data_IF_685723048126
#
_entry.id   IF_685723048126
#
_cell.length_a   1.000
_cell.length_b   1.000
_cell.length_c   1.000
_cell.angle_alpha   90.00
_cell.angle_beta   90.00
_cell.angle_gamma   90.00
#
_symmetry.space_group_name_H-M   'P 1'
#
loop_
_entity.id
_entity.type
_entity.pdbx_description
1 polymer ?
#
# COMPACT_ATOMS: atom_id res chain seq x y z
N UNK A 1 8.29 -43.62 36.52
CA UNK A 1 8.47 -41.95 37.15
C UNK A 1 9.41 -41.93 37.10
N UNK A 2 10.23 -40.54 36.42
CA UNK A 2 11.63 -39.85 36.11
C UNK A 2 11.25 -37.99 35.67
N UNK A 3 11.75 -37.58 36.79
CA UNK A 3 11.34 -36.24 36.38
C UNK A 3 12.38 -35.89 35.03
N UNK A 4 12.07 -34.95 34.33
CA UNK A 4 13.27 -34.36 33.12
C UNK A 4 12.91 -32.92 33.93
N UNK A 5 14.46 -32.57 34.27
CA UNK A 5 14.82 -31.05 34.77
C UNK A 5 14.96 -30.14 33.41
N UNK A 6 14.18 -28.95 33.08
CA UNK A 6 14.66 -27.84 32.31
C UNK A 6 15.18 -27.06 32.98
N UNK A 7 16.68 -27.05 32.16
CA UNK A 7 17.26 -25.81 32.47
C UNK A 7 16.81 -24.66 31.55
N UNK A 8 16.70 -23.48 32.50
CA UNK A 8 16.22 -21.97 32.47
C UNK A 8 17.70 -21.48 31.96
N UNK A 9 17.83 -20.72 30.82
CA UNK A 9 18.90 -19.92 30.74
C UNK A 9 18.88 -18.22 30.46
N UNK A 10 18.75 -17.23 31.55
CA UNK A 10 18.95 -16.27 31.46
C UNK A 10 19.44 -15.60 31.05
N UNK A 11 19.16 -14.87 29.96
CA UNK A 11 19.74 -13.91 28.84
C UNK A 11 20.00 -12.55 29.24
N UNK A 12 20.96 -11.92 30.23
CA UNK A 12 20.91 -10.77 30.30
C UNK A 12 20.95 -9.78 29.37
N UNK A 13 19.74 -8.23 29.01
CA UNK A 13 20.03 -7.98 28.16
C UNK A 13 20.10 -6.54 28.87
N UNK A 14 21.39 -5.60 28.69
CA UNK A 14 22.07 -4.81 28.96
C UNK A 14 21.62 -3.76 27.89
N UNK A 15 20.42 -2.84 28.61
CA UNK A 15 20.34 -1.90 28.04
C UNK A 15 20.99 -0.48 27.78
N UNK A 16 21.62 0.27 26.42
CA UNK A 16 22.34 1.79 26.81
C UNK A 16 21.41 2.76 26.11
N UNK A 17 21.23 3.60 27.17
CA UNK A 17 20.89 4.59 26.93
C UNK A 17 21.48 5.84 26.17
N UNK A 18 20.82 6.31 25.42
CA UNK A 18 21.82 7.50 24.38
C UNK A 18 20.73 8.28 23.96
N UNK A 19 20.54 9.87 24.73
CA UNK A 19 19.99 10.87 24.42
C UNK A 19 20.42 11.65 23.50
N UNK A 20 19.70 12.00 22.65
CA UNK A 20 20.40 12.55 21.33
C UNK A 20 19.01 14.03 21.03
N UNK A 21 19.59 15.33 21.73
CA UNK A 21 18.68 16.22 21.33
C UNK A 21 18.50 16.89 20.22
N UNK A 22 17.28 17.33 19.94
CA UNK A 22 16.47 17.91 18.36
C UNK A 22 17.24 18.78 18.47
N UNK A 23 17.50 19.40 17.06
CA UNK A 23 16.97 20.82 17.17
C UNK A 23 15.62 20.87 15.65
N UNK A 24 15.05 22.12 15.99
CA UNK A 24 14.05 22.25 15.12
C UNK A 24 13.94 22.51 13.85
N UNK A 25 13.25 22.46 12.63
CA UNK A 25 13.60 22.92 11.61
C UNK A 25 12.44 23.15 10.63
N UNK A 26 11.94 24.07 10.33
CA UNK A 26 10.55 24.52 9.85
C UNK A 26 10.38 23.77 8.56
N UNK A 27 8.59 23.51 8.22
CA UNK A 27 8.16 23.12 7.13
C UNK A 27 8.49 23.73 6.07
N UNK A 28 8.62 23.28 4.81
CA UNK A 28 8.74 23.38 3.31
C UNK A 28 7.86 22.36 2.84
N UNK A 29 6.59 23.26 2.70
CA UNK A 29 5.52 22.62 2.33
C UNK A 29 6.07 22.52 0.59
N UNK A 30 6.29 21.23 -0.02
CA UNK A 30 6.52 20.97 -2.07
C UNK A 30 4.88 21.77 -2.47
N UNK A 31 5.10 22.42 -3.18
CA UNK A 31 4.10 22.82 -3.94
C UNK A 31 3.65 21.13 -5.12
N UNK A 32 2.84 20.90 -5.24
CA UNK A 32 2.28 19.78 -6.29
C UNK A 32 1.84 20.55 -7.17
N UNK A 33 2.31 20.36 -8.20
CA UNK A 33 1.86 21.01 -9.34
C UNK A 33 1.09 20.12 -10.08
N UNK A 34 -0.13 20.23 -9.91
CA UNK A 34 -1.31 19.98 -10.81
C UNK A 34 -1.47 20.24 -12.25
N UNK A 35 -0.79 19.47 -13.16
CA UNK A 35 -0.86 19.32 -14.49
C UNK A 35 -2.75 20.08 -14.84
N UNK A 36 -2.57 21.10 -15.16
CA UNK A 36 -3.82 21.78 -15.43
C UNK A 36 -4.21 21.17 -16.90
N UNK A 37 -5.26 20.60 -17.45
CA UNK A 37 -5.96 20.55 -18.86
C UNK A 37 -5.54 21.90 -18.99
N UNK A 38 -4.82 21.98 -20.62
CA UNK A 38 -5.23 22.66 -21.49
C UNK A 38 -6.52 22.87 -22.05
N UNK A 39 -7.33 24.04 -21.59
CA UNK A 39 -8.29 24.77 -22.47
C UNK A 39 -8.26 25.24 -23.02
N UNK A 40 -8.40 25.23 -24.55
CA UNK A 40 -8.00 26.10 -25.79
C UNK A 40 -9.25 27.46 -25.69
N UNK A 41 -8.49 28.07 -25.04
CA UNK A 41 -9.40 29.36 -25.19
C UNK A 41 -8.73 30.24 -26.20
N UNK A 42 -9.26 30.74 -27.65
CA UNK A 42 -8.92 31.23 -28.61
C UNK A 42 -9.02 32.94 -28.24
N UNK A 43 -7.67 33.51 -27.59
CA UNK A 43 -7.38 34.71 -27.86
C UNK A 43 -6.22 35.83 -27.67
N UNK A 44 -6.06 36.87 -28.35
CA UNK A 44 -4.83 37.05 -28.64
C UNK A 44 -3.78 37.80 -27.61
N UNK A 45 -2.99 37.06 -27.10
CA UNK A 45 -1.57 38.34 -26.50
C UNK A 45 -0.14 37.89 -26.61
N UNK A 46 0.54 38.87 -27.16
CA UNK A 46 2.11 38.02 -27.14
C UNK A 46 2.65 38.30 -25.56
N UNK A 47 3.20 37.26 -25.30
CA UNK A 47 3.60 37.27 -24.18
C UNK A 47 5.40 36.97 -24.65
N UNK A 48 6.44 37.53 -24.41
CA UNK A 48 7.87 37.16 -25.36
C UNK A 48 7.79 35.60 -24.98
N UNK A 49 8.46 34.72 -25.89
CA UNK A 49 8.36 33.26 -25.52
C UNK A 49 9.95 33.06 -25.01
N UNK A 50 9.75 32.68 -24.19
CA UNK A 50 11.18 32.39 -23.20
C UNK A 50 11.82 30.68 -24.00
N UNK A 51 12.38 30.95 -25.06
CA UNK A 51 13.04 29.84 -25.49
C UNK A 51 13.71 29.12 -24.67
N UNK A 52 12.95 28.09 -24.53
CA UNK A 52 13.57 26.97 -24.34
C UNK A 52 14.76 26.39 -25.38
N UNK A 53 15.83 26.70 -25.57
CA UNK A 53 16.66 26.37 -26.04
C UNK A 53 16.77 24.73 -25.89
N UNK A 54 16.01 23.91 -26.44
CA UNK A 54 16.13 22.45 -26.43
C UNK A 54 17.76 22.21 -27.21
N UNK A 55 18.49 22.05 -26.08
CA UNK A 55 19.68 21.57 -26.83
C UNK A 55 19.39 20.09 -27.60
N UNK A 56 19.50 20.24 -28.48
CA UNK A 56 19.51 19.06 -29.46
C UNK A 56 21.18 18.39 -29.31
N UNK A 57 21.50 17.64 -28.37
CA UNK A 57 21.96 17.17 -28.03
C UNK A 57 22.72 16.47 -29.59
N UNK A 58 23.93 16.20 -29.68
CA UNK A 58 24.63 15.70 -30.55
C UNK A 58 23.69 13.89 -30.65
N UNK A 59 22.96 13.53 -31.54
CA UNK A 59 22.33 12.18 -31.45
C UNK A 59 23.01 11.35 -31.86
N UNK A 60 23.69 10.38 -31.03
CA UNK A 60 23.92 8.78 -30.99
C UNK A 60 23.06 7.90 -31.55
N UNK A 61 22.86 7.78 -32.71
CA UNK A 61 22.15 6.19 -33.24
C UNK A 61 21.15 7.01 -33.86
N UNK A 62 20.39 6.13 -34.87
CA UNK A 62 19.13 5.74 -34.92
C UNK A 62 17.93 6.07 -33.98
N UNK A 63 16.95 6.85 -34.56
CA UNK A 63 15.34 7.37 -33.46
C UNK A 63 14.52 6.22 -34.14
N UNK A 64 13.43 6.04 -33.76
CA UNK A 64 12.40 5.46 -33.85
C UNK A 64 11.94 5.81 -35.08
N UNK A 65 11.52 4.78 -35.73
CA UNK A 65 11.25 4.85 -37.60
C UNK A 65 12.54 4.83 -38.34
N UNK A 66 13.58 5.30 -37.64
CA UNK A 66 14.78 5.25 -38.48
C UNK A 66 15.14 3.96 -39.13
N UNK A 67 15.65 3.56 -40.30
CA UNK A 67 16.41 2.24 -40.24
C UNK A 67 15.75 1.02 -39.87
N UNK A 68 14.43 1.37 -40.22
CA UNK A 68 13.51 0.09 -40.06
C UNK A 68 13.28 -0.19 -38.19
N UNK A 69 14.59 0.47 -37.40
CA UNK A 69 14.21 0.37 -35.94
C UNK A 69 13.14 0.48 -35.10
N UNK A 70 12.19 0.06 -34.57
CA UNK A 70 11.20 0.92 -33.78
C UNK A 70 10.95 0.37 -32.17
N UNK A 71 10.62 1.24 -31.52
CA UNK A 71 10.08 1.20 -30.19
C UNK A 71 9.54 0.22 -29.92
N UNK A 72 9.88 -0.50 -28.94
CA UNK A 72 8.07 -1.34 -28.68
C UNK A 72 7.40 -0.21 -27.80
N UNK A 73 6.23 0.18 -28.39
CA UNK A 73 5.17 0.57 -28.08
C UNK A 73 4.09 -0.13 -27.35
N UNK A 74 3.37 0.21 -25.96
CA UNK A 74 1.76 -0.63 -25.52
C UNK A 74 1.39 0.84 -24.86
N UNK A 75 0.12 1.30 -25.75
CA UNK A 75 -0.63 2.45 -25.26
C UNK A 75 -1.95 1.78 -24.40
N UNK A 76 -2.05 2.03 -23.41
CA UNK A 76 -3.66 1.73 -22.64
C UNK A 76 -4.61 2.01 -23.50
N UNK A 77 -5.60 1.45 -23.06
CA UNK A 77 -7.45 1.66 -23.45
C UNK A 77 -7.49 2.87 -22.06
N UNK A 78 -8.35 3.39 -22.35
CA UNK A 78 -9.15 4.53 -21.83
C UNK A 78 -9.68 4.01 -20.24
N UNK A 79 -10.32 2.38 -20.61
CA UNK A 79 -10.82 1.76 -19.24
C UNK A 79 -9.67 1.08 -18.36
N UNK A 80 -8.54 1.44 -19.04
CA UNK A 80 -7.53 0.71 -18.22
C UNK A 80 -7.39 1.20 -16.61
N UNK A 81 -7.37 0.43 -15.88
CA UNK A 81 -6.93 0.57 -14.15
C UNK A 81 -5.34 0.75 -13.88
N UNK A 82 -5.06 1.71 -13.56
CA UNK A 82 -3.09 1.30 -13.70
C UNK A 82 -2.87 0.42 -12.47
N UNK A 83 -1.39 -0.17 -12.52
CA UNK A 83 -1.36 -0.76 -10.52
C UNK A 83 -1.33 0.63 -10.04
N UNK A 84 -1.08 0.42 -8.21
CA UNK A 84 -1.51 1.17 -7.55
C UNK A 84 -0.40 1.34 -6.43
N UNK A 85 0.82 2.57 -6.53
CA UNK A 85 2.15 2.34 -5.43
C UNK A 85 1.13 2.57 -3.79
N UNK A 86 1.28 1.70 -2.96
CA UNK A 86 0.73 2.42 -1.86
C UNK A 86 1.86 2.05 -0.61
N UNK A 87 1.78 2.76 0.71
CA UNK A 87 2.71 2.35 1.35
C UNK A 87 2.28 1.54 2.40
N UNK A 88 3.19 1.04 3.29
CA UNK A 88 3.29 -0.45 4.21
C UNK A 88 3.02 0.45 5.47
N UNK A 89 2.58 0.35 6.68
CA UNK A 89 1.87 1.14 7.92
C UNK A 89 3.08 0.20 8.99
N UNK A 90 3.22 -1.42 8.59
CA UNK A 90 3.80 -2.22 9.50
C UNK A 90 3.65 -3.40 9.00
N UNK A 91 4.24 -4.19 10.21
CA UNK A 91 3.32 -5.83 10.34
C UNK A 91 2.35 -5.55 11.43
N UNK A 92 1.30 -7.03 11.52
CA UNK A 92 0.92 -7.14 12.03
C UNK A 92 0.81 -8.63 12.78
N UNK A 93 0.27 -8.85 14.05
CA UNK A 93 0.21 -8.06 14.70
C UNK A 93 1.27 -6.97 15.12
N UNK A 94 1.26 -6.24 16.12
CA UNK A 94 2.46 -5.28 16.64
C UNK A 94 2.06 -3.71 16.08
N UNK A 95 1.19 -3.59 14.83
CA UNK A 95 1.23 -2.22 14.04
C UNK A 95 0.48 -1.39 14.86
N UNK A 96 0.51 -0.30 15.40
CA UNK A 96 -0.26 0.95 16.01
C UNK A 96 -0.50 1.43 15.48
N UNK A 97 -2.13 2.54 16.23
CA UNK A 97 -3.09 3.14 15.25
C UNK A 97 -1.87 4.42 14.82
N UNK A 98 -0.94 4.94 15.63
CA UNK A 98 0.15 5.81 15.04
C UNK A 98 0.83 5.96 13.69
N UNK A 99 1.21 4.74 13.91
CA UNK A 99 1.96 3.62 12.26
C UNK A 99 1.43 4.38 11.31
N UNK A 100 0.06 3.57 11.31
CA UNK A 100 -1.03 3.20 10.38
C UNK A 100 -1.66 4.83 9.80
N UNK A 101 -2.11 5.45 11.06
CA UNK A 101 -2.22 7.13 10.45
C UNK A 101 -1.58 8.00 9.77
N UNK A 102 -0.11 7.54 10.23
CA UNK A 102 1.25 8.46 9.96
C UNK A 102 1.52 8.13 8.21
N UNK A 103 1.33 7.33 8.04
CA UNK A 103 1.43 6.81 6.23
C UNK A 103 0.74 8.41 5.82
N UNK A 104 1.19 8.21 4.51
CA UNK A 104 0.58 9.30 3.41
C UNK A 104 -0.14 8.38 2.21
N UNK A 105 -0.57 8.67 1.53
CA UNK A 105 -1.47 8.02 0.70
C UNK A 105 -1.84 8.84 -0.60
N UNK A 106 -1.38 8.46 -1.55
CA UNK A 106 -1.59 9.24 -3.04
C UNK A 106 -2.95 8.62 -3.50
N UNK A 107 -3.78 9.94 -4.15
CA UNK A 107 -4.83 9.61 -5.38
C UNK A 107 -4.81 8.37 -6.12
N UNK A 108 -5.63 7.32 -6.78
CA UNK A 108 -5.16 6.87 -8.17
C UNK A 108 -5.12 7.37 -9.22
N UNK A 109 -4.30 6.59 -9.75
CA UNK A 109 -4.39 7.37 -11.36
C UNK A 109 -5.63 7.37 -12.17
N UNK A 110 -5.88 8.67 -12.93
CA UNK A 110 -7.00 8.91 -14.40
C UNK A 110 -6.99 7.60 -15.11
N UNK A 111 -8.27 6.90 -15.41
CA UNK A 111 -8.60 5.84 -16.21
C UNK A 111 -7.84 6.15 -17.39
N UNK A 112 -6.94 4.83 -18.24
CA UNK A 112 -6.31 5.05 -19.14
C UNK A 112 -4.50 5.66 -18.79
N UNK A 113 -3.98 6.62 -18.00
CA UNK A 113 -3.52 6.85 -17.50
C UNK A 113 -2.77 5.86 -16.41
N UNK A 114 -1.15 6.58 -16.08
CA UNK A 114 -0.53 5.75 -14.95
C UNK A 114 0.09 7.22 -13.88
N UNK A 115 -0.12 6.54 -12.90
CA UNK A 115 1.00 6.76 -11.84
C UNK A 115 2.47 6.76 -11.27
N UNK A 116 3.34 7.40 -11.30
CA UNK A 116 4.57 6.76 -10.67
C UNK A 116 4.94 7.67 -9.21
N UNK A 117 5.33 6.95 -8.52
CA UNK A 117 6.20 7.38 -7.77
C UNK A 117 7.45 7.34 -7.18
N UNK A 118 8.07 9.16 -6.69
CA UNK A 118 9.69 8.32 -6.61
C UNK A 118 9.86 8.51 -5.05
N UNK A 119 10.46 7.46 -4.65
CA UNK A 119 10.80 7.43 -3.21
C UNK A 119 11.18 8.62 -2.55
N UNK A 120 11.36 9.66 -1.48
CA UNK A 120 12.32 10.27 -1.32
C UNK A 120 13.50 9.53 -0.16
N UNK A 121 14.61 9.87 -0.84
CA UNK A 121 15.40 9.17 -0.05
C UNK A 121 16.01 9.37 1.51
N UNK A 122 15.57 10.20 1.94
CA UNK A 122 15.20 11.01 2.94
C UNK A 122 13.85 10.77 4.04
N UNK A 123 12.90 10.21 3.22
CA UNK A 123 11.57 10.16 3.95
C UNK A 123 11.62 8.76 5.02
N UNK A 124 10.56 8.57 5.85
CA UNK A 124 11.00 7.36 6.64
C UNK A 124 10.32 5.89 5.58
N UNK A 125 11.48 5.71 5.73
CA UNK A 125 11.21 3.97 4.57
C UNK A 125 10.40 3.05 5.20
N UNK A 126 8.89 2.85 5.86
CA UNK A 126 8.66 1.55 5.98
C UNK A 126 8.30 0.48 5.14
N UNK A 127 8.55 1.34 3.78
CA UNK A 127 8.15 0.53 2.32
C UNK A 127 6.84 0.64 1.35
N UNK A 128 7.03 0.34 0.23
CA UNK A 128 5.95 0.51 -0.77
C UNK A 128 5.67 -1.37 -1.14
N UNK A 129 4.35 -1.07 -1.61
CA UNK A 129 4.41 -2.08 -2.85
C UNK A 129 2.80 -1.83 -3.57
N UNK A 130 3.69 -2.73 -4.41
CA UNK A 130 2.62 -2.31 -6.21
C UNK A 130 1.18 -3.03 -6.10
N UNK A 131 -0.17 -2.98 -5.81
CA UNK A 131 -1.35 -3.80 -5.65
C UNK A 131 -1.45 -3.54 -7.39
N UNK A 132 -1.93 -4.46 -7.67
CA UNK A 132 -2.60 -4.82 -8.87
C UNK A 132 -3.63 -3.79 -9.16
N UNK A 133 -3.56 -3.29 -10.60
CA UNK A 133 -4.64 -2.41 -11.15
C UNK A 133 -6.31 -2.93 -11.22
N UNK A 134 -6.90 -2.86 -10.16
CA UNK A 134 -8.45 -3.86 -10.06
C UNK A 134 -9.52 -2.59 -9.09
N UNK A 135 -10.28 -2.97 -9.27
CA UNK A 135 -11.53 -1.99 -9.03
C UNK A 135 -11.65 -2.14 -7.64
N UNK A 136 -11.47 -2.90 -6.59
CA UNK A 136 -10.77 -2.72 -5.76
C UNK A 136 -10.58 -1.74 -4.86
N UNK A 137 -8.86 -2.28 -5.58
CA UNK A 137 -7.77 -1.30 -5.17
C UNK A 137 -7.72 0.61 -5.79
N UNK A 138 -8.65 0.33 -6.97
CA UNK A 138 -9.01 1.99 -7.52
C UNK A 138 -9.87 2.84 -6.70
N UNK A 139 -11.13 2.16 -6.20
CA UNK A 139 -12.24 2.71 -5.51
C UNK A 139 -11.65 2.96 -4.06
N UNK A 140 -10.40 2.56 -3.27
CA UNK A 140 -10.08 2.54 -2.37
C UNK A 140 -9.74 3.86 -2.03
N UNK A 141 -10.09 4.69 -1.08
CA UNK A 141 -10.17 6.23 -1.30
C UNK A 141 -8.66 6.93 -0.95
N UNK A 142 -8.88 6.40 0.59
CA UNK A 142 -7.34 6.32 1.33
C UNK A 142 -6.43 5.26 1.77
N UNK A 143 -5.88 4.75 0.71
CA UNK A 143 -5.05 3.53 0.78
C UNK A 143 -3.79 3.21 2.02
N UNK A 144 -3.78 2.01 2.39
CA UNK A 144 -2.56 1.74 3.70
C UNK A 144 -2.35 0.94 3.51
N UNK A 145 -1.07 -0.35 3.28
CA UNK A 145 -1.53 -2.04 3.40
C UNK A 145 -0.59 -2.16 4.60
N UNK A 146 -1.06 -3.48 5.61
CA UNK A 146 -0.70 -3.51 6.88
C UNK A 146 -0.42 -5.09 5.58
N UNK A 147 0.93 -5.94 6.74
CA UNK A 147 1.54 -7.34 6.03
C UNK A 147 1.08 -7.98 7.36
N UNK A 148 0.38 -8.74 7.18
CA UNK A 148 -0.03 -9.81 8.11
C UNK A 148 0.28 -11.34 7.76
N UNK A 149 0.67 -11.52 8.76
CA UNK A 149 0.57 -13.67 8.70
C UNK A 149 -0.82 -14.35 8.26
N UNK A 150 -0.84 -15.02 7.49
CA UNK A 150 -2.44 -15.89 7.36
C UNK A 150 -2.99 -16.42 8.53
N UNK A 151 -2.19 -17.04 9.51
CA UNK A 151 -2.69 -17.41 10.68
C UNK A 151 -2.94 -16.57 12.14
N UNK A 152 -2.97 -15.45 11.35
CA UNK A 152 -3.16 -14.11 12.56
C UNK A 152 -4.59 -13.99 11.76
N UNK A 153 -4.82 -13.70 10.70
CA UNK A 153 -6.34 -13.45 10.36
C UNK A 153 -6.99 -14.54 10.29
N UNK A 154 -6.80 -15.71 10.63
CA UNK A 154 -8.08 -16.73 10.64
C UNK A 154 -7.68 -17.35 8.82
N UNK A 155 -7.18 -16.55 7.92
CA UNK A 155 -7.15 -17.15 6.42
C UNK A 155 -6.48 -18.87 6.83
N UNK A 156 -7.18 -19.51 5.78
CA UNK A 156 -6.99 -20.76 6.02
C UNK A 156 -5.90 -21.28 4.91
N UNK A 157 -5.01 -21.80 4.83
CA UNK A 157 -4.26 -21.87 3.35
C UNK A 157 -4.28 -23.32 3.13
N UNK A 158 -4.01 -24.44 2.39
CA UNK A 158 -3.47 -25.63 2.01
C UNK A 158 -2.78 -26.49 3.22
N UNK A 159 -2.86 -27.08 3.74
CA UNK A 159 -2.08 -27.83 4.86
C UNK A 159 -0.92 -28.39 4.43
N UNK A 160 -0.22 -28.27 3.28
CA UNK A 160 1.20 -28.10 2.92
C UNK A 160 1.97 -27.02 3.13
N UNK A 161 1.33 -25.94 3.61
CA UNK A 161 1.81 -24.88 3.73
C UNK A 161 2.29 -25.22 5.75
N UNK A 162 3.56 -25.20 5.59
CA UNK A 162 4.05 -25.61 7.12
C UNK A 162 4.20 -23.73 8.06
N UNK A 163 4.67 -22.87 7.51
CA UNK A 163 5.39 -22.06 7.74
C UNK A 163 4.14 -20.59 7.33
N UNK A 164 4.09 -19.64 8.31
CA UNK A 164 3.42 -18.26 8.19
C UNK A 164 3.59 -17.86 6.82
N UNK A 165 2.70 -17.56 6.49
CA UNK A 165 2.68 -16.73 4.73
C UNK A 165 2.67 -15.22 5.11
N UNK A 166 2.73 -14.05 4.52
CA UNK A 166 2.76 -12.75 4.84
C UNK A 166 1.82 -12.37 3.35
N UNK A 167 0.27 -11.99 3.96
CA UNK A 167 -0.45 -11.35 3.05
C UNK A 167 -0.03 -9.99 3.10
N UNK A 168 -0.32 -9.63 2.04
CA UNK A 168 -0.73 -7.87 1.63
C UNK A 168 -2.36 -7.89 2.25
N UNK A 169 -2.14 -6.69 3.35
CA UNK A 169 -3.60 -6.07 3.26
C UNK A 169 -3.92 -4.83 2.85
N UNK A 170 -4.79 -4.69 2.03
CA UNK A 170 -4.91 -3.15 1.60
C UNK A 170 -6.34 -2.49 2.64
N UNK A 171 -5.62 -1.78 3.31
CA UNK A 171 -7.03 -0.77 3.89
C UNK A 171 -7.66 0.81 3.60
N UNK A 172 -8.75 0.89 3.95
CA UNK A 172 -9.06 2.05 3.48
C UNK A 172 -9.75 3.07 4.82
N UNK A 173 -8.81 4.28 5.02
CA UNK A 173 -8.92 4.89 6.21
C UNK A 173 -10.10 5.74 5.93
N UNK A 174 -10.65 5.82 4.71
CA UNK A 174 -11.88 6.67 4.75
C UNK A 174 -12.78 6.13 5.44
N UNK A 175 -12.93 4.71 5.35
CA UNK A 175 -13.94 4.17 5.77
C UNK A 175 -14.24 3.59 7.05
N UNK A 176 -14.46 4.87 8.36
CA UNK A 176 -14.45 4.93 9.62
C UNK A 176 -16.21 4.50 10.54
N UNK A 177 -17.07 3.88 9.75
CA UNK A 177 -18.58 3.85 10.00
C UNK A 177 -18.74 2.17 10.11
N UNK A 178 -19.37 1.80 10.62
CA UNK A 178 -19.37 -0.05 10.55
C UNK A 178 -20.32 -0.24 9.63
N UNK A 179 -20.13 -1.08 8.81
CA UNK A 179 -20.23 -2.11 8.10
C UNK A 179 -20.93 -3.75 8.06
N UNK A 180 -21.99 -4.23 7.72
CA UNK A 180 -22.08 -5.47 7.93
C UNK A 180 -21.16 -6.19 7.14
N UNK A 181 -20.94 -7.41 7.36
CA UNK A 181 -19.91 -8.31 6.81
C UNK A 181 -18.54 -8.04 5.92
N UNK A 182 -18.06 -6.73 6.43
CA UNK A 182 -17.03 -6.31 6.71
C UNK A 182 -15.30 -6.50 7.55
N UNK A 183 -14.30 -6.47 7.38
CA UNK A 183 -13.55 -6.78 8.13
C UNK A 183 -12.74 -4.97 8.69
N UNK A 184 -12.33 -4.80 9.47
CA UNK A 184 -12.19 -3.42 9.88
C UNK A 184 -10.48 -3.39 10.54
N UNK A 185 -10.24 -2.37 10.42
CA UNK A 185 -9.21 -1.77 11.61
C UNK A 185 -8.93 -1.24 12.36
N UNK A 186 -9.54 -1.48 13.73
CA UNK A 186 -9.64 -0.59 15.01
C UNK A 186 -8.37 -1.08 15.95
N UNK A 187 -8.81 0.29 16.61
CA UNK A 187 -7.81 0.83 18.19
C UNK A 187 -9.06 0.10 18.82
N UNK A 188 -8.63 -0.75 20.28
CA UNK A 188 -9.10 -1.16 20.93
C UNK A 188 -8.21 -0.48 22.17
N UNK A 189 -8.94 0.64 22.72
CA UNK A 189 -8.08 1.72 23.45
C UNK A 189 -7.75 0.97 24.83
N UNK A 190 -8.11 0.09 25.04
CA UNK A 190 -7.88 -1.14 26.28
C UNK A 190 -6.51 -2.33 25.99
N UNK A 191 -6.01 -1.88 24.82
CA UNK A 191 -5.18 -2.90 24.02
C UNK A 191 -3.57 -1.88 24.44
N UNK A 192 -3.31 -0.91 24.93
CA UNK A 192 -2.12 -0.11 24.53
C UNK A 192 -1.79 0.28 23.42
N UNK A 193 -2.78 0.90 22.52
CA UNK A 193 -2.47 1.60 20.89
C UNK A 193 -2.41 0.51 19.76
N UNK A 194 -2.06 -0.64 20.31
CA UNK A 194 -2.15 -1.74 19.00
C UNK A 194 -3.13 -2.06 18.07
N UNK A 195 -3.39 -1.72 16.88
CA UNK A 195 -4.22 -2.56 16.27
C UNK A 195 -4.42 -4.06 15.93
N UNK A 196 -5.82 -4.52 16.35
CA UNK A 196 -6.77 -5.50 15.77
C UNK A 196 -7.50 -5.22 13.90
N UNK A 197 -7.26 -6.36 13.31
CA UNK A 197 -7.91 -6.63 12.61
C UNK A 197 -8.63 -7.54 12.55
N UNK A 198 -10.46 -7.51 12.09
CA UNK A 198 -11.28 -8.31 12.47
C UNK A 198 -12.66 -7.95 12.34
N UNK A 199 -13.81 -8.40 12.48
CA UNK A 199 -15.07 -8.48 12.11
C UNK A 199 -16.18 -8.46 13.27
N UNK A 200 -17.27 -7.85 13.17
CA UNK A 200 -18.54 -7.75 13.93
C UNK A 200 -19.29 -8.04 13.07
N UNK A 201 -20.44 -8.72 13.96
CA UNK A 201 -21.82 -9.21 13.36
C UNK A 201 -23.00 -8.30 13.12
N UNK A 202 -22.99 -7.58 13.77
CA UNK A 202 -23.79 -6.36 14.34
C UNK A 202 -23.04 -5.08 15.01
N UNK A 203 -23.47 -3.84 14.73
CA UNK A 203 -22.98 -2.74 15.49
C UNK A 203 -22.78 -2.78 16.97
N UNK A 204 -24.22 -3.41 17.69
CA UNK A 204 -24.16 -3.62 19.03
C UNK A 204 -23.08 -4.57 20.12
N UNK A 205 -22.29 -4.88 19.10
CA UNK A 205 -21.01 -6.16 19.44
C UNK A 205 -19.72 -5.30 19.59
N UNK A 206 -19.46 -4.00 19.10
CA UNK A 206 -18.55 -2.94 18.60
C UNK A 206 -18.40 -2.25 20.85
N UNK A 207 -17.34 -2.82 20.96
CA UNK A 207 -16.91 -2.02 22.74
C UNK A 207 -16.98 -0.74 22.29
N UNK A 208 -17.51 -0.16 23.46
CA UNK A 208 -17.32 1.81 23.64
C UNK A 208 -15.98 1.66 23.53
N UNK A 209 -14.88 1.13 23.96
CA UNK A 209 -13.41 1.44 24.06
C UNK A 209 -12.91 0.95 22.53
N UNK A 210 -13.58 0.58 21.26
CA UNK A 210 -13.05 0.60 19.98
C UNK A 210 -13.57 1.93 18.84
N UNK A 211 -12.38 1.84 18.58
CA UNK A 211 -12.47 3.08 17.20
C UNK A 211 -11.94 2.46 15.89
N UNK A 212 -12.95 2.59 14.95
CA UNK A 212 -12.70 2.13 13.86
C UNK A 212 -11.85 2.97 13.02
N UNK A 213 -10.74 2.51 12.56
CA UNK A 213 -9.54 3.69 11.40
C UNK A 213 -9.70 3.69 10.63
N UNK A 214 -10.27 2.37 9.69
CA UNK A 214 -10.43 1.80 8.30
C UNK A 214 -10.95 0.32 8.51
N UNK A 215 -11.15 0.34 6.80
CA UNK A 215 -11.74 -0.86 6.33
C UNK A 215 -11.01 -2.48 5.81
N UNK A 216 -10.92 -3.27 5.88
CA UNK A 216 -9.99 -3.90 4.66
C UNK A 216 -10.90 -4.02 3.70
N UNK A 217 -10.29 -3.32 2.37
CA UNK A 217 -11.20 -3.64 1.23
C UNK A 217 -10.60 -4.66 0.05
N UNK A 218 -9.02 -5.04 0.34
CA UNK A 218 -8.82 -5.99 -0.54
C UNK A 218 -7.46 -6.90 0.21
N UNK A 219 -7.17 -8.16 0.28
CA UNK A 219 -6.25 -9.20 0.87
C UNK A 219 -5.54 -9.78 -0.33
N UNK A 220 -3.98 -9.81 -0.66
CA UNK A 220 -3.84 -10.30 -1.85
C UNK A 220 -2.77 -11.48 -0.96
N UNK A 221 -2.96 -13.03 -1.10
CA UNK A 221 -2.14 -13.95 -0.69
C UNK A 221 -1.02 -13.91 -2.37
N UNK A 222 0.46 -14.58 -1.71
CA UNK A 222 1.75 -14.47 -2.96
C UNK A 222 1.33 -15.93 -3.59
N UNK A 223 1.90 -15.91 -4.48
CA UNK A 223 1.46 -17.46 -5.36
C UNK A 223 3.04 -18.27 -4.83
N UNK A 224 1.76 -19.54 -4.28
CA UNK A 224 2.65 -20.31 -3.25
C UNK A 224 2.70 -21.97 -4.51
N UNK A 225 3.66 -22.77 -4.00
CA UNK A 225 4.12 -23.50 -5.72
C UNK A 225 3.03 -24.45 -5.64
N UNK A 226 2.68 -25.10 -4.48
CA UNK A 226 1.58 -25.82 -4.32
C UNK A 226 -0.50 -25.44 -4.89
N UNK A 227 0.02 -24.22 -4.90
CA UNK A 227 -1.23 -23.39 -5.78
C UNK A 227 -1.35 -23.52 -6.92
N UNK A 228 -2.74 -24.75 -7.54
CA UNK A 228 -3.06 -24.51 -8.81
C UNK A 228 -2.76 -23.14 -9.85
N UNK A 229 -2.01 -23.07 -11.04
CA UNK A 229 -2.03 -21.70 -11.62
C UNK A 229 -3.78 -21.68 -12.00
N UNK A 230 -3.89 -20.37 -11.32
CA UNK A 230 -5.63 -20.00 -11.61
C UNK A 230 -5.46 -20.00 -13.23
N UNK A 231 -6.96 -20.76 -13.44
CA UNK A 231 -7.28 -20.86 -15.01
C UNK A 231 -8.47 -19.17 -15.18
N UNK A 232 -8.22 -18.42 -14.07
CA UNK A 232 -9.02 -17.10 -13.96
C UNK A 232 -8.51 -16.22 -13.03
N UNK A 233 -8.98 -14.75 -13.18
CA UNK A 233 -8.19 -14.17 -11.94
C UNK A 233 -8.92 -14.03 -10.71
N UNK A 234 -9.79 -14.60 -10.37
CA UNK A 234 -10.54 -14.59 -9.21
C UNK A 234 -10.59 -15.95 -8.70
N UNK A 235 -10.03 -15.95 -7.46
CA UNK A 235 -10.08 -16.99 -6.50
C UNK A 235 -11.16 -17.27 -5.57
N UNK A 236 -12.94 -16.94 -5.65
CA UNK A 236 -13.73 -17.40 -5.23
C UNK A 236 -14.51 -18.40 -6.44
N UNK A 237 -14.03 -18.29 -7.85
CA UNK A 237 -14.71 -18.97 -8.54
C UNK A 237 -14.30 -20.39 -9.09
N UNK A 238 -12.61 -20.10 -8.75
CA UNK A 238 -12.74 -21.73 -8.78
C UNK A 238 -11.99 -22.70 -7.62
N UNK A 239 -13.30 -23.72 -8.06
CA UNK A 239 -13.53 -24.91 -6.80
C UNK A 239 -11.98 -25.53 -6.40
N UNK A 240 -10.98 -24.63 -5.50
CA UNK A 240 -9.82 -24.59 -5.10
C UNK A 240 -9.10 -23.87 -4.30
N UNK A 241 -9.78 -25.35 -3.26
CA UNK A 241 -8.53 -24.99 -1.58
C UNK A 241 -9.25 -26.73 -1.56
#
# INVERSE_FOLDING_TARGET
MSPRTRKFLAVAITATTSTLTSPCHAFATPAFTTSRRAVLDKTSRASPATASTTRLNEKTGNLHGESSCFLPLLQNDDEYIAPRVVQIAGAYPGVTAEEFLAVTSEPPAELGQWAYDFTDPNGPQMGTVALPGMTSVYETDDPVVIIAEHPTLGVTLHEKVVDPVDLVVLCDRSKRTFAERKFFVFDDGNKGGELTIGAFTSKDEIPESVTILGQVTFVQIPWLPMMQKKKSGFSEDDDLF
#
